data_IF_610225054444
#
_entry.id   IF_610225054444
#
_cell.length_a   1.000
_cell.length_b   1.000
_cell.length_c   1.000
_cell.angle_alpha   90.00
_cell.angle_beta   90.00
_cell.angle_gamma   90.00
#
_symmetry.space_group_name_H-M   'P 1'
#
loop_
_entity.id
_entity.type
_entity.pdbx_description
1 polymer ?
#
# COMPACT_ATOMS: atom_id res chain seq x y z
N UNK A 1 -53.07 30.18 -66.09
CA UNK A 1 -51.84 30.37 -65.16
C UNK A 1 -52.08 30.35 -63.76
N UNK A 2 -52.01 29.27 -62.95
CA UNK A 2 -52.80 29.17 -61.81
C UNK A 2 -51.35 29.18 -61.16
N UNK A 3 -50.92 30.14 -59.79
CA UNK A 3 -50.36 30.55 -59.58
C UNK A 3 -50.48 29.34 -57.59
N UNK A 4 -49.84 28.68 -57.31
CA UNK A 4 -49.89 28.04 -55.74
C UNK A 4 -49.12 28.81 -55.02
N UNK A 5 -49.82 29.12 -54.14
CA UNK A 5 -48.96 29.58 -52.57
C UNK A 5 -48.69 28.74 -52.03
N UNK A 6 -47.40 28.58 -52.17
CA UNK A 6 -46.65 27.61 -50.74
C UNK A 6 -46.99 28.15 -49.35
N UNK A 7 -47.71 28.06 -48.14
CA UNK A 7 -46.95 28.55 -47.12
C UNK A 7 -46.23 27.62 -46.15
N UNK A 8 -44.87 28.21 -46.52
CA UNK A 8 -43.99 27.79 -45.16
C UNK A 8 -44.51 27.73 -43.87
N UNK A 9 -44.25 26.36 -43.51
CA UNK A 9 -44.17 26.27 -41.59
C UNK A 9 -42.95 26.23 -41.37
N UNK A 10 -42.36 27.57 -41.13
CA UNK A 10 -41.16 27.83 -40.46
C UNK A 10 -40.84 26.31 -38.87
N UNK A 11 -40.47 25.58 -39.16
CA UNK A 11 -39.81 24.63 -37.85
C UNK A 11 -38.85 25.03 -37.16
N UNK A 12 -39.66 26.12 -35.81
CA UNK A 12 -39.05 26.29 -35.05
C UNK A 12 -37.64 25.44 -34.51
N UNK A 13 -36.62 25.11 -34.92
CA UNK A 13 -35.52 24.60 -34.23
C UNK A 13 -35.50 24.85 -32.98
N UNK A 14 -35.90 24.01 -31.77
CA UNK A 14 -35.54 24.50 -30.45
C UNK A 14 -33.82 24.37 -29.96
N UNK A 15 -33.33 25.39 -29.95
CA UNK A 15 -31.49 25.20 -29.73
C UNK A 15 -31.32 24.69 -28.91
N UNK A 16 -30.12 24.30 -28.66
CA UNK A 16 -30.13 23.47 -27.32
C UNK A 16 -30.09 24.18 -26.49
N UNK A 17 -31.13 23.77 -25.24
CA UNK A 17 -31.07 24.08 -23.85
C UNK A 17 -29.64 24.74 -23.16
N UNK A 18 -29.73 25.77 -23.32
CA UNK A 18 -28.51 26.57 -22.88
C UNK A 18 -29.06 26.17 -21.22
N UNK A 19 -27.69 24.92 -20.79
CA UNK A 19 -27.52 24.96 -19.49
C UNK A 19 -27.42 25.84 -18.56
N UNK A 20 -28.36 26.83 -18.24
CA UNK A 20 -28.06 27.59 -17.39
C UNK A 20 -26.89 27.33 -15.94
N UNK A 21 -25.78 27.80 -15.57
CA UNK A 21 -25.15 27.65 -14.45
C UNK A 21 -25.92 28.67 -13.07
N UNK A 22 -26.29 27.71 -12.06
CA UNK A 22 -27.46 28.70 -10.99
C UNK A 22 -26.54 29.65 -10.81
N UNK A 23 -27.24 31.02 -10.51
CA UNK A 23 -26.77 32.14 -10.04
C UNK A 23 -25.87 31.96 -9.17
N UNK A 24 -26.19 31.28 -8.36
CA UNK A 24 -25.29 30.64 -6.72
C UNK A 24 -23.55 30.27 -7.57
N UNK A 25 -23.93 29.24 -8.36
CA UNK A 25 -22.40 28.89 -8.93
C UNK A 25 -21.58 29.95 -9.31
N UNK A 26 -22.49 30.84 -10.51
CA UNK A 26 -21.63 32.09 -11.14
C UNK A 26 -21.06 33.19 -9.59
N UNK A 27 -21.99 33.43 -9.02
CA UNK A 27 -21.14 34.16 -7.88
C UNK A 27 -19.95 33.35 -6.95
N UNK A 28 -20.01 31.96 -6.77
CA UNK A 28 -19.23 31.23 -6.30
C UNK A 28 -17.85 31.10 -7.23
N UNK A 29 -17.77 30.97 -8.25
CA UNK A 29 -16.89 30.95 -9.40
C UNK A 29 -15.66 32.57 -9.22
N UNK A 30 -16.90 33.35 -9.38
CA UNK A 30 -16.25 34.48 -9.50
C UNK A 30 -15.62 34.93 -8.01
N UNK A 31 -16.28 34.39 -6.96
CA UNK A 31 -15.73 34.44 -5.40
C UNK A 31 -13.88 33.61 -5.27
N UNK A 32 -13.63 32.64 -6.77
CA UNK A 32 -12.54 32.49 -6.53
C UNK A 32 -11.71 33.37 -6.03
N UNK A 33 -9.97 33.05 -5.62
CA UNK A 33 -9.38 34.07 -5.95
C UNK A 33 -7.87 33.19 -5.91
N UNK A 34 -6.95 33.69 -6.74
CA UNK A 34 -5.70 33.52 -6.52
C UNK A 34 -4.81 33.52 -5.71
N UNK A 35 -5.11 34.96 -5.02
CA UNK A 35 -4.37 35.06 -3.31
C UNK A 35 -4.78 34.31 -2.37
N UNK A 36 -6.19 34.22 -2.38
CA UNK A 36 -6.88 33.42 -1.63
C UNK A 36 -6.21 31.60 -1.50
N UNK A 37 -6.13 31.30 -2.31
CA UNK A 37 -5.55 29.93 -2.46
C UNK A 37 -4.15 30.00 -2.11
N UNK A 38 -3.70 31.04 -3.10
CA UNK A 38 -1.91 31.23 -2.81
C UNK A 38 -1.64 31.02 -1.29
N UNK A 39 -2.24 31.71 -0.16
CA UNK A 39 -2.31 32.35 1.01
C UNK A 39 -2.47 31.17 1.88
N UNK A 40 -3.39 30.09 1.51
CA UNK A 40 -3.69 28.98 2.24
C UNK A 40 -2.38 28.01 2.48
N UNK A 41 -2.05 27.90 0.83
CA UNK A 41 -0.74 27.09 0.24
C UNK A 41 0.31 27.62 1.30
N UNK A 42 1.32 28.46 1.35
CA UNK A 42 1.82 29.16 1.59
C UNK A 42 1.79 29.28 3.31
N UNK A 43 0.98 29.15 3.95
CA UNK A 43 0.65 29.36 5.37
C UNK A 43 0.59 27.53 5.87
N UNK A 44 -0.16 26.45 5.16
CA UNK A 44 0.11 25.19 5.71
C UNK A 44 2.07 24.74 4.88
N UNK A 45 2.44 25.03 4.20
CA UNK A 45 3.78 25.37 3.89
C UNK A 45 4.83 26.16 4.61
N UNK A 46 4.49 26.88 5.46
CA UNK A 46 5.19 27.82 6.31
C UNK A 46 6.46 26.87 7.00
N UNK A 47 7.25 27.37 7.93
CA UNK A 47 8.16 26.80 9.07
C UNK A 47 7.18 26.71 9.83
N UNK A 48 5.86 27.65 10.23
CA UNK A 48 5.60 27.69 10.94
C UNK A 48 4.53 26.32 11.65
N UNK A 49 3.79 25.72 10.38
CA UNK A 49 4.01 24.31 10.32
C UNK A 49 4.37 23.06 10.37
N UNK A 50 5.74 23.45 10.24
CA UNK A 50 7.06 22.50 10.72
C UNK A 50 6.99 21.61 9.91
N UNK A 51 6.32 20.89 8.62
CA UNK A 51 5.97 19.67 8.35
C UNK A 51 4.58 19.36 8.73
N UNK A 52 3.78 18.48 8.09
CA UNK A 52 2.23 17.84 8.33
C UNK A 52 2.17 16.31 8.06
N UNK A 53 3.75 15.96 8.88
CA UNK A 53 4.11 13.89 9.32
C UNK A 53 2.82 13.92 10.01
N UNK A 54 1.64 12.42 9.73
CA UNK A 54 0.90 11.93 10.77
C UNK A 54 1.94 12.00 12.13
N UNK A 55 0.77 12.19 13.13
CA UNK A 55 1.18 12.10 14.18
C UNK A 55 2.21 13.71 15.02
N UNK A 56 2.55 14.12 14.12
CA UNK A 56 3.46 15.43 14.37
C UNK A 56 2.55 16.51 14.80
N UNK A 57 3.07 17.57 15.65
CA UNK A 57 2.54 18.97 15.98
C UNK A 57 1.91 19.71 15.03
N UNK A 58 2.94 19.86 13.35
CA UNK A 58 2.36 20.75 12.43
C UNK A 58 0.95 20.22 11.65
N UNK A 59 0.98 18.47 12.50
CA UNK A 59 -0.49 18.43 11.65
C UNK A 59 -1.93 18.54 12.14
N UNK A 60 -1.39 18.63 13.42
CA UNK A 60 -2.23 19.70 14.52
C UNK A 60 -2.28 20.45 14.20
N UNK A 61 -1.59 21.32 13.87
CA UNK A 61 -1.70 23.22 13.24
C UNK A 61 -2.68 22.91 11.93
N UNK A 62 -2.51 21.87 11.28
CA UNK A 62 -2.83 22.39 10.01
C UNK A 62 -4.23 21.55 10.27
N UNK A 63 -4.62 20.36 10.89
CA UNK A 63 -5.83 20.37 11.35
C UNK A 63 -6.68 21.31 11.69
N UNK A 64 -5.93 22.49 12.80
CA UNK A 64 -7.05 23.85 13.44
C UNK A 64 -7.21 24.38 12.23
N UNK A 65 -6.35 24.96 11.35
CA UNK A 65 -6.09 25.74 10.89
C UNK A 65 -7.43 25.83 9.36
N UNK A 66 -7.61 24.13 9.56
CA UNK A 66 -8.47 23.84 8.07
C UNK A 66 -10.11 23.79 9.27
N UNK A 67 -10.14 23.19 10.05
CA UNK A 67 -11.22 23.56 10.97
C UNK A 67 -11.69 25.40 11.22
N UNK A 68 -11.02 26.29 11.50
CA UNK A 68 -10.89 27.57 11.26
C UNK A 68 -11.48 27.94 10.36
N UNK A 69 -10.44 27.71 8.87
CA UNK A 69 -11.29 27.82 7.62
C UNK A 69 -12.73 27.71 7.27
N UNK A 70 -13.12 26.50 7.57
CA UNK A 70 -14.44 26.27 7.51
C UNK A 70 -15.36 26.64 8.38
N UNK A 71 -15.12 26.92 9.49
CA UNK A 71 -15.83 27.81 10.53
C UNK A 71 -15.81 29.67 9.86
N UNK A 72 -14.85 29.78 9.44
CA UNK A 72 -14.86 31.41 8.70
C UNK A 72 -15.43 31.38 7.37
N UNK A 73 -15.79 30.50 6.80
CA UNK A 73 -16.99 29.99 5.78
C UNK A 73 -17.89 29.73 5.88
N UNK A 74 -18.35 30.03 7.39
CA UNK A 74 -19.70 29.51 7.79
C UNK A 74 -20.28 28.08 7.89
N UNK A 75 -19.50 26.95 7.55
CA UNK A 75 -19.71 25.68 7.21
C UNK A 75 -19.79 25.07 8.68
N UNK A 76 -20.89 24.21 9.14
CA UNK A 76 -20.66 23.77 10.49
C UNK A 76 -20.15 22.21 10.47
N UNK A 77 -19.90 21.97 11.60
CA UNK A 77 -19.02 20.77 11.22
C UNK A 77 -20.08 19.47 11.56
N UNK A 78 -19.30 18.40 11.07
CA UNK A 78 -20.09 17.27 10.73
C UNK A 78 -19.98 16.37 12.07
N UNK A 79 -20.73 16.67 12.96
CA UNK A 79 -20.36 16.21 14.64
C UNK A 79 -20.48 17.03 15.73
N UNK A 80 -20.27 16.94 16.28
CA UNK A 80 -20.09 17.58 17.63
C UNK A 80 -19.07 18.57 17.72
N UNK A 81 -18.09 18.24 16.60
CA UNK A 81 -16.44 19.40 16.82
C UNK A 81 -16.56 18.84 14.59
N UNK A 82 -15.43 19.60 14.29
CA UNK A 82 -14.84 19.65 13.22
C UNK A 82 -14.06 18.36 13.21
N UNK A 83 -13.93 17.79 13.92
CA UNK A 83 -12.83 16.70 14.43
C UNK A 83 -12.78 15.39 14.35
N UNK A 84 -12.87 14.37 13.76
CA UNK A 84 -12.75 12.88 13.72
C UNK A 84 -11.74 11.98 13.86
N UNK A 85 -11.29 11.62 14.96
CA UNK A 85 -10.19 11.09 15.27
C UNK A 85 -10.40 9.82 14.36
N UNK A 86 -9.19 9.08 14.06
CA UNK A 86 -8.91 7.97 13.02
C UNK A 86 -7.59 7.66 14.14
N UNK A 87 -7.50 6.14 14.45
CA UNK A 87 -6.13 5.29 15.06
C UNK A 87 -5.65 4.88 13.92
N UNK A 88 -4.39 5.07 13.59
CA UNK A 88 -3.50 4.59 12.60
C UNK A 88 -2.28 4.27 13.30
N UNK A 89 -2.00 2.59 12.65
CA UNK A 89 -0.46 1.70 13.09
C UNK A 89 0.74 2.34 12.41
N UNK A 90 1.48 2.50 12.39
CA UNK A 90 2.68 2.43 12.26
C UNK A 90 3.80 1.35 12.33
N UNK A 91 4.28 0.47 11.56
CA UNK A 91 4.64 -0.56 11.59
C UNK A 91 6.23 -0.12 11.44
N UNK A 92 6.92 -0.85 12.57
CA UNK A 92 8.52 -0.56 12.49
C UNK A 92 8.99 -1.57 12.72
N UNK A 93 10.69 -1.67 12.11
CA UNK A 93 11.28 -2.96 12.40
C UNK A 93 12.03 -2.82 13.92
N UNK A 94 11.52 -3.34 14.80
CA UNK A 94 11.86 -3.68 15.95
C UNK A 94 13.25 -4.47 15.97
N UNK A 95 14.16 -4.72 17.08
CA UNK A 95 15.76 -5.17 17.43
C UNK A 95 15.28 -6.69 17.64
N UNK A 96 14.95 -7.22 17.42
CA UNK A 96 14.67 -8.77 17.60
C UNK A 96 14.03 -9.74 16.32
N UNK A 97 14.23 -8.51 15.37
CA UNK A 97 14.12 -9.45 13.53
C UNK A 97 15.37 -10.74 13.48
N UNK A 98 14.99 -11.81 12.74
CA UNK A 98 15.71 -12.89 13.18
C UNK A 98 15.08 -13.74 12.12
N UNK A 99 16.27 -14.85 11.01
CA UNK A 99 15.87 -15.53 10.67
C UNK A 99 17.43 -16.57 11.16
N UNK A 100 16.96 -17.65 11.36
CA UNK A 100 17.37 -19.09 11.76
C UNK A 100 17.24 -20.21 10.62
N UNK A 101 18.76 -21.11 10.02
CA UNK A 101 18.22 -21.90 9.76
C UNK A 101 18.89 -23.26 9.85
N UNK A 102 18.55 -23.83 10.21
CA UNK A 102 19.07 -25.52 10.68
C UNK A 102 19.03 -26.57 9.59
N UNK A 103 19.72 -27.87 9.30
CA UNK A 103 19.79 -28.87 8.85
C UNK A 103 18.70 -29.58 9.59
N UNK A 104 19.06 -30.72 9.57
CA UNK A 104 17.93 -31.85 10.03
C UNK A 104 18.89 -32.77 11.22
N UNK A 105 19.64 -32.15 10.89
CA UNK A 105 20.78 -32.26 12.56
C UNK A 105 21.23 -30.83 13.36
N UNK A 106 20.32 -30.16 13.37
CA UNK A 106 20.23 -28.91 14.04
C UNK A 106 22.06 -28.09 13.65
N UNK A 107 22.50 -28.63 12.91
CA UNK A 107 23.69 -27.54 12.03
C UNK A 107 23.29 -26.37 11.34
N UNK A 108 23.26 -25.08 12.19
CA UNK A 108 23.31 -23.74 11.88
C UNK A 108 23.71 -23.57 10.09
N UNK A 109 22.63 -23.44 9.13
CA UNK A 109 23.18 -23.28 7.94
C UNK A 109 22.90 -21.54 7.54
N UNK A 110 22.45 -20.88 8.13
CA UNK A 110 22.21 -19.06 8.31
C UNK A 110 21.50 -18.88 9.69
N UNK A 111 21.93 -17.45 10.05
CA UNK A 111 21.68 -17.12 11.65
C UNK A 111 21.89 -15.44 11.25
N UNK A 112 21.26 -15.39 10.43
CA UNK A 112 20.59 -13.69 10.14
C UNK A 112 20.11 -12.92 11.41
N UNK A 113 20.12 -11.49 11.37
CA UNK A 113 19.49 -10.18 11.77
C UNK A 113 19.27 -9.67 11.29
N UNK A 114 18.27 -8.28 11.08
CA UNK A 114 17.98 -7.49 10.12
C UNK A 114 19.70 -6.71 9.44
N UNK A 115 19.25 -6.61 8.31
CA UNK A 115 20.41 -5.76 8.03
C UNK A 115 20.15 -6.32 6.36
N UNK A 116 21.87 -6.21 5.77
CA UNK A 116 21.99 -5.61 4.43
C UNK A 116 21.78 -7.12 3.73
N UNK A 117 21.67 -8.43 4.53
CA UNK A 117 21.49 -9.91 3.99
C UNK A 117 20.40 -10.11 4.34
N UNK A 118 19.38 -9.41 5.56
CA UNK A 118 18.35 -10.07 5.98
C UNK A 118 17.22 -8.94 6.17
N UNK A 119 16.25 -8.81 5.35
CA UNK A 119 15.09 -7.75 6.26
C UNK A 119 13.65 -8.29 6.32
N UNK A 120 12.89 -8.08 7.66
CA UNK A 120 11.43 -8.47 7.48
C UNK A 120 10.93 -7.49 6.04
N UNK A 121 9.80 -7.52 5.52
CA UNK A 121 9.07 -6.72 4.64
C UNK A 121 7.93 -5.70 5.07
N UNK A 122 7.65 -4.97 4.75
CA UNK A 122 5.89 -4.43 5.58
C UNK A 122 4.75 -5.36 4.89
N UNK A 123 4.90 -5.87 4.42
CA UNK A 123 3.71 -6.78 3.59
C UNK A 123 4.00 -8.08 4.61
N UNK A 124 4.82 -8.54 5.56
CA UNK A 124 4.98 -9.42 6.53
C UNK A 124 3.74 -9.18 7.79
N UNK A 125 3.20 -9.98 7.88
CA UNK A 125 2.38 -10.45 9.07
C UNK A 125 3.65 -10.28 10.19
N UNK A 126 3.01 -10.27 11.76
CA UNK A 126 3.78 -9.86 12.44
C UNK A 126 4.05 -11.69 13.47
N UNK A 127 3.94 -12.67 13.26
CA UNK A 127 3.78 -13.69 13.90
C UNK A 127 4.94 -14.22 13.82
N UNK A 128 5.75 -15.06 14.41
CA UNK A 128 7.11 -15.94 14.10
C UNK A 128 6.45 -17.35 13.51
N UNK A 129 7.29 -17.54 12.49
CA UNK A 129 7.17 -19.12 11.87
C UNK A 129 8.30 -19.57 12.32
N UNK A 130 7.80 -21.03 12.45
CA UNK A 130 9.17 -22.23 12.42
C UNK A 130 8.57 -23.21 11.19
N UNK A 131 8.92 -24.03 10.60
CA UNK A 131 8.50 -24.91 9.53
C UNK A 131 9.81 -25.61 8.70
N UNK A 132 9.49 -26.58 8.47
CA UNK A 132 9.98 -26.42 6.86
C UNK A 132 10.70 -25.92 5.80
N UNK A 133 11.63 -25.50 5.57
CA UNK A 133 12.29 -24.79 4.15
C UNK A 133 11.73 -25.54 2.84
N UNK A 134 10.97 -25.25 1.96
CA UNK A 134 11.07 -25.16 0.73
C UNK A 134 11.43 -24.30 -0.17
N UNK A 135 11.84 -24.41 -1.70
CA UNK A 135 12.25 -23.65 -2.56
C UNK A 135 11.30 -23.85 -3.57
N UNK A 136 10.19 -23.16 -4.11
CA UNK A 136 9.57 -22.98 -4.94
C UNK A 136 9.41 -21.69 -6.08
N UNK A 137 10.99 -21.82 -6.75
CA UNK A 137 11.34 -20.96 -7.91
C UNK A 137 11.11 -19.67 -7.66
N UNK A 138 9.87 -18.78 -8.15
CA UNK A 138 9.90 -17.55 -8.33
C UNK A 138 8.75 -17.69 -7.61
N UNK A 139 7.57 -18.40 -7.06
CA UNK A 139 6.44 -18.62 -6.37
C UNK A 139 4.83 -18.23 -7.19
N UNK A 140 5.14 -18.32 -8.12
CA UNK A 140 4.04 -17.95 -8.68
C UNK A 140 3.12 -18.87 -9.35
N UNK A 141 1.96 -18.98 -8.84
CA UNK A 141 0.73 -19.50 -9.87
C UNK A 141 -0.11 -18.54 -10.38
N UNK A 142 0.22 -18.63 -12.34
CA UNK A 142 -0.35 -18.20 -13.55
C UNK A 142 -1.16 -19.20 -14.21
N UNK A 143 -2.44 -19.60 -13.95
CA UNK A 143 -2.73 -20.43 -14.92
C UNK A 143 -3.42 -19.82 -16.21
N UNK A 144 -3.39 -18.47 -16.28
CA UNK A 144 -3.00 -17.54 -17.75
C UNK A 144 -1.95 -17.50 -18.46
N UNK A 145 -0.74 -18.26 -17.98
CA UNK A 145 0.53 -18.43 -18.63
C UNK A 145 0.59 -19.94 -18.55
N UNK A 146 -0.04 -20.92 -18.14
CA UNK A 146 -0.17 -22.12 -17.77
C UNK A 146 1.41 -21.78 -16.94
N UNK A 147 1.57 -22.00 -15.64
CA UNK A 147 2.41 -21.84 -15.11
C UNK A 147 2.54 -21.74 -14.02
N UNK A 148 2.77 -23.06 -13.01
CA UNK A 148 3.09 -23.11 -11.67
C UNK A 148 3.87 -23.39 -10.90
N UNK A 149 4.82 -22.87 -10.28
CA UNK A 149 5.70 -22.88 -9.09
C UNK A 149 5.47 -23.87 -8.13
N UNK A 150 4.14 -24.06 -7.65
CA UNK A 150 3.75 -24.85 -6.98
C UNK A 150 3.62 -26.16 -7.29
N UNK A 151 3.10 -26.42 -8.27
CA UNK A 151 2.30 -27.63 -8.90
C UNK A 151 3.56 -28.85 -8.18
N UNK A 152 5.00 -29.00 -7.98
CA UNK A 152 5.59 -30.13 -7.57
C UNK A 152 6.25 -29.35 -6.52
N UNK A 153 6.06 -29.13 -5.36
CA UNK A 153 6.77 -28.23 -4.28
C UNK A 153 5.11 -28.16 -2.97
N UNK A 154 5.17 -29.25 -1.98
CA UNK A 154 4.67 -28.88 -1.16
C UNK A 154 4.64 -27.69 -0.23
N UNK A 155 4.14 -26.46 -0.35
CA UNK A 155 3.96 -25.21 0.61
C UNK A 155 3.34 -25.66 1.87
N UNK A 156 2.14 -26.18 2.09
CA UNK A 156 1.66 -26.79 3.32
C UNK A 156 2.18 -26.62 4.80
N UNK A 157 1.93 -25.64 5.39
CA UNK A 157 2.79 -25.70 6.65
C UNK A 157 4.45 -25.16 6.21
N UNK A 158 4.79 -24.87 5.58
CA UNK A 158 5.88 -24.47 5.28
C UNK A 158 6.16 -22.83 5.10
N UNK A 159 7.64 -23.02 5.80
CA UNK A 159 8.16 -21.66 4.77
C UNK A 159 8.75 -21.71 3.09
N UNK A 160 8.19 -20.74 2.95
CA UNK A 160 8.51 -21.09 1.00
C UNK A 160 9.73 -19.67 0.58
N UNK A 161 10.79 -20.79 0.15
CA UNK A 161 11.83 -19.58 -0.28
C UNK A 161 11.36 -19.40 -2.28
N UNK A 162 11.37 -18.44 -2.53
CA UNK A 162 11.17 -18.10 -4.17
C UNK A 162 12.14 -16.80 -4.30
N UNK A 163 12.26 -16.60 -5.78
CA UNK A 163 13.27 -15.89 -6.05
C UNK A 163 12.34 -14.35 -6.79
N UNK A 164 13.22 -13.32 -6.39
CA UNK A 164 12.48 -12.05 -7.11
C UNK A 164 12.37 -12.07 -8.63
N UNK A 165 11.46 -11.17 -8.91
CA UNK A 165 11.08 -11.16 -10.73
C UNK A 165 10.18 -12.16 -11.00
N UNK A 166 10.05 -12.35 -11.91
CA UNK A 166 9.37 -13.47 -12.94
C UNK A 166 10.01 -14.11 -13.99
N UNK A 167 9.36 -15.26 -14.60
CA UNK A 167 10.32 -16.01 -15.05
C UNK A 167 10.43 -15.60 -16.39
N UNK A 168 11.79 -15.26 -17.41
CA UNK A 168 11.74 -15.00 -18.34
C UNK A 168 11.30 -15.26 -19.40
N UNK A 169 10.94 -16.38 -19.22
CA UNK A 169 10.72 -17.63 -20.04
C UNK A 169 9.04 -17.67 -20.57
N UNK A 170 8.18 -17.48 -19.91
CA UNK A 170 6.68 -16.71 -20.27
C UNK A 170 6.88 -15.74 -20.08
N UNK A 171 5.36 -16.17 -21.52
CA UNK A 171 4.87 -14.72 -22.58
C UNK A 171 3.59 -14.20 -21.73
N UNK A 172 4.51 -13.11 -21.26
CA UNK A 172 3.22 -11.85 -20.82
C UNK A 172 2.50 -10.87 -21.86
N UNK A 173 3.32 -10.78 -22.82
CA UNK A 173 2.74 -9.88 -23.66
C UNK A 173 1.09 -9.68 -24.08
N UNK A 174 0.17 -10.75 -23.67
CA UNK A 174 -0.85 -10.87 -24.10
C UNK A 174 -1.59 -10.70 -22.77
N UNK A 175 -1.02 -10.24 -21.21
CA UNK A 175 -1.70 -9.55 -20.27
C UNK A 175 -1.62 -7.86 -20.16
N UNK A 176 -2.36 -7.33 -19.59
CA UNK A 176 -2.43 -6.40 -19.20
C UNK A 176 -0.98 -5.39 -18.16
N UNK A 177 -0.92 -4.43 -18.58
CA UNK A 177 0.73 -3.91 -17.86
C UNK A 177 0.84 -4.23 -16.46
N UNK A 178 -0.55 -3.95 -15.67
CA UNK A 178 -0.83 -4.23 -14.35
C UNK A 178 -0.72 -5.40 -13.94
N UNK A 179 -0.76 -6.45 -14.59
CA UNK A 179 -1.25 -7.79 -14.02
C UNK A 179 0.27 -8.33 -14.74
N UNK A 180 0.57 -7.94 -15.51
CA UNK A 180 2.06 -7.89 -15.73
C UNK A 180 3.09 -7.75 -14.69
N UNK A 181 3.00 -6.25 -14.46
CA UNK A 181 4.15 -5.83 -12.57
C UNK A 181 3.93 -6.68 -12.25
N UNK A 182 2.17 -7.09 -11.25
CA UNK A 182 1.92 -7.91 -10.22
C UNK A 182 3.07 -9.06 -10.16
N UNK A 183 3.64 -9.92 -11.32
CA UNK A 183 3.86 -11.32 -10.91
C UNK A 183 5.40 -11.00 -10.34
N UNK A 184 6.02 -9.22 -10.44
CA UNK A 184 7.29 -9.54 -9.97
C UNK A 184 7.02 -9.21 -8.32
N UNK A 185 5.28 -8.61 -8.03
CA UNK A 185 5.62 -7.68 -6.77
C UNK A 185 5.55 -9.00 -5.54
N UNK A 186 5.61 -8.35 -4.36
CA UNK A 186 5.98 -8.97 -2.86
C UNK A 186 4.48 -9.71 -2.71
N UNK A 187 3.38 -8.51 -3.17
CA UNK A 187 1.88 -9.04 -2.34
C UNK A 187 1.19 -9.84 -3.39
N UNK A 188 1.80 -10.51 -4.57
CA UNK A 188 1.34 -11.24 -5.61
C UNK A 188 1.83 -13.02 -4.90
N UNK A 189 3.38 -12.52 -4.63
CA UNK A 189 4.15 -13.78 -4.36
C UNK A 189 3.55 -14.17 -3.01
N UNK A 190 3.13 -13.35 -1.86
CA UNK A 190 3.22 -13.49 -0.87
C UNK A 190 1.15 -14.36 -0.73
N UNK A 191 0.07 -13.37 -2.02
CA UNK A 191 -0.89 -14.21 -1.97
C UNK A 191 -0.82 -15.88 -2.67
N UNK A 192 -0.03 -16.12 -3.50
CA UNK A 192 0.04 -17.19 -3.97
C UNK A 192 0.66 -18.16 -3.14
N UNK A 193 1.59 -17.94 -1.78
CA UNK A 193 2.53 -18.45 -1.08
C UNK A 193 1.14 -18.96 -0.37
N UNK A 194 -0.06 -18.16 0.12
CA UNK A 194 -0.47 -18.45 1.22
C UNK A 194 -2.05 -19.46 0.83
N UNK A 195 -2.38 -18.83 -0.43
CA UNK A 195 -3.05 -20.13 -1.47
C UNK A 195 -2.54 -21.75 -1.30
N UNK A 196 -1.42 -21.40 -1.28
CA UNK A 196 -0.80 -22.72 -0.72
C UNK A 196 -0.47 -23.41 0.36
N UNK A 197 -0.82 -23.04 1.05
CA UNK A 197 -0.79 -23.27 2.60
C UNK A 197 0.36 -23.23 3.28
N UNK A 198 1.38 -22.11 2.55
CA UNK A 198 2.89 -21.21 3.58
C UNK A 198 2.19 -20.86 4.68
N UNK A 199 3.19 -21.00 5.59
CA UNK A 199 3.05 -20.32 6.97
C UNK A 199 4.49 -19.17 6.68
N UNK A 200 4.93 -18.97 5.97
CA UNK A 200 5.91 -17.92 5.94
C UNK A 200 6.79 -17.78 4.24
N UNK A 201 7.39 -16.85 3.92
CA UNK A 201 7.77 -15.88 2.55
C UNK A 201 8.95 -15.90 2.86
N UNK A 202 10.29 -16.36 2.01
CA UNK A 202 11.27 -15.55 2.07
C UNK A 202 11.71 -15.48 0.86
N UNK A 203 11.76 -14.38 0.14
CA UNK A 203 12.30 -13.80 -1.25
C UNK A 203 13.16 -13.68 -1.14
N UNK A 204 14.49 -14.01 -2.45
CA UNK A 204 15.34 -13.98 -2.63
C UNK A 204 15.66 -13.22 -3.43
N UNK A 205 16.44 -11.53 -3.18
CA UNK A 205 17.07 -10.77 -3.81
C UNK A 205 18.19 -10.19 -4.19
N UNK A 206 18.65 -10.18 -5.19
CA UNK A 206 20.15 -9.59 -5.20
C UNK A 206 20.46 -8.78 -4.70
N UNK A 207 19.68 -7.48 -4.20
CA UNK A 207 19.42 -6.48 -2.84
C UNK A 207 18.59 -6.66 -2.13
N UNK A 208 19.23 -6.60 -0.91
CA UNK A 208 18.28 -6.41 0.11
C UNK A 208 17.36 -5.27 0.20
N UNK A 209 18.48 -3.98 -0.09
CA UNK A 209 18.69 -2.65 0.60
C UNK A 209 18.97 -2.53 2.22
N UNK A 210 19.72 -1.18 2.18
CA UNK A 210 19.55 -0.70 3.57
C UNK A 210 17.96 -0.57 4.13
N UNK A 211 18.45 -1.21 5.34
CA UNK A 211 16.87 -1.31 6.39
C UNK A 211 16.15 -0.28 6.40
N UNK A 212 17.13 0.85 6.58
CA UNK A 212 16.54 2.13 7.07
C UNK A 212 15.77 3.11 5.52
N UNK A 213 15.98 2.10 4.72
CA UNK A 213 15.34 2.56 3.36
C UNK A 213 13.56 2.01 3.48
N UNK A 214 13.99 0.62 3.83
CA UNK A 214 12.60 -0.23 4.36
C UNK A 214 11.26 -0.02 5.37
N UNK A 215 12.21 0.15 6.49
CA UNK A 215 11.81 0.65 7.40
C UNK A 215 12.32 2.07 8.16
N UNK A 216 12.01 3.33 7.29
CA UNK A 216 12.32 4.72 8.03
C UNK A 216 12.15 5.06 9.28
N UNK A 217 13.27 5.91 10.14
CA UNK A 217 13.24 5.71 11.39
C UNK A 217 12.14 7.12 11.67
N UNK A 218 12.21 7.79 10.61
CA UNK A 218 11.27 9.13 10.49
C UNK A 218 10.04 9.23 10.15
N UNK A 219 9.09 9.02 10.40
CA UNK A 219 7.81 8.78 9.73
C UNK A 219 7.37 9.97 8.64
N UNK A 220 7.97 11.26 8.33
CA UNK A 220 7.75 12.23 7.36
C UNK A 220 8.70 11.90 5.93
N UNK A 221 9.07 10.44 6.05
CA UNK A 221 10.29 9.88 4.64
C UNK A 221 9.22 9.71 3.77
N UNK A 222 7.92 8.71 4.27
CA UNK A 222 6.82 8.16 3.44
C UNK A 222 5.47 7.63 4.48
N UNK A 223 4.80 8.34 3.97
CA UNK A 223 3.56 8.08 4.81
C UNK A 223 2.67 6.95 4.32
N UNK A 224 3.20 6.22 3.21
CA UNK A 224 3.29 5.01 2.86
C UNK A 224 3.19 3.77 3.50
N UNK A 225 3.99 4.20 5.13
CA UNK A 225 4.44 2.87 6.33
C UNK A 225 3.01 3.00 7.10
N UNK A 226 2.04 4.12 7.14
CA UNK A 226 1.21 4.34 7.86
C UNK A 226 0.12 2.82 7.22
N UNK A 227 -0.31 2.30 8.17
CA UNK A 227 -1.47 1.06 8.00
C UNK A 227 -2.92 1.43 8.77
N UNK A 228 -4.36 0.90 8.29
CA UNK A 228 -4.85 1.21 9.11
C UNK A 228 -4.72 -0.13 10.28
N UNK A 229 -5.11 -0.60 11.55
CA UNK A 229 -5.05 -1.49 12.42
C UNK A 229 -5.44 -2.78 11.54
N UNK A 230 -6.26 -2.75 11.33
CA UNK A 230 -7.33 -3.73 10.50
C UNK A 230 -6.51 -4.80 9.76
N UNK A 231 -5.11 -3.37 8.70
CA UNK A 231 -4.68 -4.15 7.45
C UNK A 231 -3.17 -4.92 7.99
N UNK A 232 -3.01 -4.34 9.27
CA UNK A 232 -1.98 -5.67 10.12
C UNK A 232 -2.28 -6.79 10.50
N UNK A 233 -3.43 -6.68 11.07
CA UNK A 233 -4.17 -8.50 11.68
C UNK A 233 -4.59 -8.89 10.63
N UNK A 234 -4.73 -8.55 8.83
CA UNK A 234 -5.33 -9.44 8.01
C UNK A 234 -4.13 -10.25 7.38
N UNK A 235 -2.50 -9.54 7.72
CA UNK A 235 -1.28 -10.07 7.07
C UNK A 235 -0.74 -11.54 7.82
N UNK A 236 -1.43 -12.79 7.27
CA UNK A 236 -1.16 -14.31 8.05
C UNK A 236 0.11 -14.95 8.07
N UNK A 237 0.88 -14.60 7.22
CA UNK A 237 2.03 -15.27 7.11
C UNK A 237 3.23 -13.98 7.72
N UNK A 238 4.35 -14.42 7.60
CA UNK A 238 5.73 -13.85 8.05
C UNK A 238 6.25 -13.61 6.05
N UNK A 239 6.92 -12.14 6.12
CA UNK A 239 7.65 -12.32 4.90
C UNK A 239 8.50 -11.45 5.20
N UNK A 240 10.12 -12.18 4.85
CA UNK A 240 11.09 -11.53 4.53
C UNK A 240 12.00 -11.49 3.10
N UNK A 241 12.62 -10.74 2.75
CA UNK A 241 13.87 -10.20 1.57
C UNK A 241 15.46 -11.13 2.68
N UNK A 242 15.80 -11.91 1.51
CA UNK A 242 16.97 -12.19 2.13
C UNK A 242 17.70 -12.57 0.89
N UNK A 243 19.37 -11.83 1.45
CA UNK A 243 20.57 -11.94 -0.60
C UNK A 243 20.75 -12.80 -0.73
N UNK A 244 20.88 -13.31 -2.30
CA UNK A 244 21.46 -14.17 -2.79
C UNK A 244 22.80 -14.67 -2.37
N UNK A 245 22.99 -14.00 -1.59
CA UNK A 245 25.17 -14.36 -0.81
C UNK A 245 23.92 -15.14 0.56
N UNK A 246 23.52 -14.21 1.06
CA UNK A 246 22.81 -15.44 2.34
C UNK A 246 21.97 -16.44 1.88
N UNK A 247 20.97 -16.57 0.73
CA UNK A 247 20.36 -17.56 0.21
C UNK A 247 21.35 -18.94 -0.27
N UNK A 248 22.20 -18.67 -1.03
CA UNK A 248 23.25 -19.58 -1.42
C UNK A 248 23.89 -20.69 -0.47
N UNK A 249 24.21 -20.30 0.69
CA UNK A 249 24.51 -22.20 1.47
C UNK A 249 22.93 -22.54 1.56
N UNK A 250 21.91 -22.53 1.94
CA UNK A 250 20.45 -22.62 1.85
C UNK A 250 20.11 -23.17 0.65
N UNK A 251 20.16 -22.76 -0.72
CA UNK A 251 19.66 -23.40 -1.79
C UNK A 251 21.05 -24.66 -1.91
N UNK A 252 21.83 -24.51 -1.65
CA UNK A 252 22.81 -25.85 -2.06
C UNK A 252 22.12 -26.85 -0.87
N UNK A 253 21.69 -26.87 0.21
CA UNK A 253 21.37 -27.60 1.19
C UNK A 253 19.86 -28.27 0.53
N UNK A 254 19.07 -27.22 -0.12
CA UNK A 254 18.18 -27.55 -0.76
C UNK A 254 17.73 -28.58 -1.86
N UNK A 255 19.09 -27.99 -2.22
CA UNK A 255 19.22 -28.69 -3.85
C UNK A 255 20.28 -30.12 -3.68
N UNK A 256 20.78 -30.57 -2.72
CA UNK A 256 21.60 -32.07 -2.09
C UNK A 256 19.71 -32.58 -1.16
N UNK A 257 18.93 -32.21 -1.35
CA UNK A 257 17.96 -32.53 -0.64
C UNK A 257 17.58 -32.82 1.00
N UNK A 258 18.58 -32.31 1.25
CA UNK A 258 18.46 -32.32 3.14
C UNK A 258 17.40 -31.43 3.51
N UNK A 259 16.49 -32.06 4.29
CA UNK A 259 15.66 -31.53 5.36
C UNK A 259 16.14 -30.01 5.83
N UNK A 260 15.69 -29.05 5.67
CA UNK A 260 15.96 -27.73 6.20
C UNK A 260 14.92 -27.29 7.07
N UNK A 261 15.13 -26.78 8.45
CA UNK A 261 13.96 -25.89 8.85
C UNK A 261 14.54 -24.64 9.23
N UNK A 262 13.58 -23.64 8.95
CA UNK A 262 13.76 -22.02 9.09
C UNK A 262 12.82 -21.66 10.46
N UNK A 263 13.60 -20.87 10.91
CA UNK A 263 12.39 -20.11 11.71
C UNK A 263 12.65 -18.55 11.32
N UNK A 264 11.31 -17.72 11.06
CA UNK A 264 11.85 -16.39 10.33
C UNK A 264 10.95 -15.60 11.80
N UNK A 265 11.36 -14.76 12.64
CA UNK A 265 11.02 -14.01 13.42
C UNK A 265 10.79 -12.79 13.18
N UNK A 266 9.99 -11.91 11.98
CA UNK A 266 9.87 -10.62 12.02
C UNK A 266 9.87 -9.83 12.43
N UNK A 267 9.74 -9.15 13.84
CA UNK A 267 10.26 -8.32 14.75
C UNK A 267 9.57 -7.34 14.66
N UNK A 268 8.34 -7.29 14.15
CA UNK A 268 7.66 -5.96 13.99
C UNK A 268 6.87 -5.06 15.12
N UNK A 269 7.20 -4.30 15.02
CA UNK A 269 6.97 -3.37 16.06
C UNK A 269 5.73 -2.25 15.52
N UNK A 270 4.65 -2.01 16.79
CA UNK A 270 3.37 -1.72 15.96
C UNK A 270 3.61 -0.02 17.03
N UNK A 271 3.33 0.98 17.10
CA UNK A 271 2.88 2.27 17.20
C UNK A 271 1.67 2.77 17.01
N UNK A 272 0.99 3.30 17.82
CA UNK A 272 -0.65 3.69 17.30
C UNK A 272 -0.29 5.31 17.49
N UNK A 273 -0.89 5.64 16.55
CA UNK A 273 -1.12 7.20 16.38
C UNK A 273 -2.54 7.39 16.42
N UNK A 274 -3.15 8.38 16.75
CA UNK A 274 -4.28 8.96 16.64
C UNK A 274 -4.13 10.36 15.82
N UNK A 275 -4.92 10.76 14.37
CA UNK A 275 -4.72 11.87 14.03
C UNK A 275 -6.36 12.05 13.80
N UNK A 276 -6.94 13.50 13.26
CA UNK A 276 -8.15 14.00 12.62
C UNK A 276 -8.43 14.20 11.11
N UNK A 277 -9.29 13.34 10.96
CA UNK A 277 -10.37 13.92 9.78
C UNK A 277 -10.57 15.61 9.76
N UNK A 278 -10.74 16.08 9.62
CA UNK A 278 -11.17 17.65 9.50
C UNK A 278 -12.39 17.75 8.67
N UNK A 279 -13.88 17.61 8.94
CA UNK A 279 -15.08 17.59 8.49
C UNK A 279 -15.69 18.38 8.36
N UNK A 280 -16.25 19.00 7.17
CA UNK A 280 -17.58 20.32 7.66
C UNK A 280 -18.44 19.68 6.66
N UNK A 281 -20.19 20.45 6.94
CA UNK A 281 -21.10 20.09 6.50
C UNK A 281 -21.83 20.98 5.99
N UNK A 282 -22.48 21.49 4.77
CA UNK A 282 -23.53 22.26 4.24
C UNK A 282 -24.63 21.36 3.71
N UNK A 283 -25.85 21.81 4.73
CA UNK A 283 -27.01 21.44 4.63
C UNK A 283 -27.63 21.41 3.30
N UNK A 284 -27.92 20.63 2.86
CA UNK A 284 -28.91 21.86 0.86
C UNK A 284 -30.41 21.86 1.16
N UNK A 285 -30.23 22.72 0.61
CA UNK A 285 -31.51 23.27 0.35
C UNK A 285 -33.04 22.15 0.17
N UNK A 286 -33.71 22.00 1.06
CA UNK A 286 -34.51 20.74 0.84
C UNK A 286 -35.48 21.66 -0.46
N UNK A 287 -35.38 20.82 -2.11
CA UNK A 287 -36.41 21.38 -2.83
C UNK A 287 -37.62 20.87 -2.81
N UNK A 288 -38.54 22.49 -2.62
CA UNK A 288 -39.93 21.82 -1.99
C UNK A 288 -41.10 21.91 -3.58
#
# INVERSE_FOLDING_TARGET
MLALALAGIAWAASGPASTRVPDGAERAFDAVSADRLRHHVETLASDAFAGRGVGHEGNRRAEEYIAASLREGGVAPAGDTYFQPVGLDHPSLGGDARLRIIDRNGTAIADLTAGEEFCPLPESGNRDASARLVDAGYGITAPELQHDDYARVDARDAIVLVLEGAPDRLDYSRLPDAERAGFAGVERKRTDAERHGARGLLIVRSFVGDVHTIWPEHPSVRTATYRLASELETHPIAVAAISTRAAAPIRRALAARTVVTATLTPGIAVSRVTVDNVLGFIEGAATR
#
